data_IF_181028277361
#
_entry.id   IF_181028277361
#
_cell.length_a   1.000
_cell.length_b   1.000
_cell.length_c   1.000
_cell.angle_alpha   90.00
_cell.angle_beta   90.00
_cell.angle_gamma   90.00
#
_symmetry.space_group_name_H-M   'P 1'
#
loop_
_entity.id
_entity.type
_entity.pdbx_description
1 polymer ?
#
# COMPACT_ATOMS: atom_id res chain seq x y z
N UNK A 1 -0.41 19.89 -1.97
CA UNK A 1 -2.15 19.61 -1.09
C UNK A 1 -2.08 17.99 -1.58
N UNK A 2 -1.78 17.28 -0.79
CA UNK A 2 -2.20 15.49 -1.34
C UNK A 2 -3.44 15.75 -1.14
N UNK A 3 -3.90 15.12 -3.03
CA UNK A 3 -5.19 14.88 -3.32
C UNK A 3 -5.93 13.73 -2.52
N UNK A 4 -5.39 13.09 -1.85
CA UNK A 4 -6.54 12.49 -0.71
C UNK A 4 -7.14 12.89 0.40
N UNK A 5 -6.62 14.20 0.68
CA UNK A 5 -6.65 14.97 2.17
C UNK A 5 -7.42 16.31 1.83
N UNK A 6 -8.10 16.32 0.42
CA UNK A 6 -8.68 17.32 0.21
C UNK A 6 -10.12 17.84 1.00
N UNK A 7 -10.52 19.16 1.54
CA UNK A 7 -11.06 19.71 2.26
C UNK A 7 -12.45 20.22 1.50
N UNK A 8 -13.50 20.32 1.89
CA UNK A 8 -14.65 21.30 1.08
C UNK A 8 -14.92 20.87 -0.11
N UNK A 9 -16.21 21.52 -0.82
CA UNK A 9 -16.68 21.33 -1.76
C UNK A 9 -15.88 20.14 -2.93
N UNK A 10 -16.47 19.37 -3.46
CA UNK A 10 -16.06 18.18 -4.93
C UNK A 10 -15.69 19.82 -5.41
N UNK A 11 -14.22 18.67 -6.46
CA UNK A 11 -13.99 19.79 -7.85
C UNK A 11 -13.35 18.78 -8.57
N UNK A 12 -13.43 19.11 -9.73
CA UNK A 12 -13.16 18.53 -10.89
C UNK A 12 -12.03 17.80 -10.94
N UNK A 13 -11.58 16.42 -11.40
CA UNK A 13 -10.81 15.48 -11.86
C UNK A 13 -10.53 14.60 -10.36
N UNK A 14 -11.20 15.31 -9.06
CA UNK A 14 -11.18 14.66 -8.02
C UNK A 14 -12.08 12.91 -8.04
N UNK A 15 -11.52 11.65 -7.11
CA UNK A 15 -11.60 10.67 -7.03
C UNK A 15 -12.85 10.46 -6.58
N UNK A 16 -14.07 10.01 -6.47
CA UNK A 16 -15.13 10.00 -6.02
C UNK A 16 -15.53 8.45 -5.55
N UNK A 17 -16.36 8.07 -4.35
CA UNK A 17 -17.04 6.45 -4.21
C UNK A 17 -18.77 7.30 -3.95
N UNK A 18 -19.08 6.42 -5.05
CA UNK A 18 -20.85 6.80 -4.48
C UNK A 18 -21.15 5.37 -4.33
N UNK A 19 -22.59 5.38 -3.12
CA UNK A 19 -22.51 4.38 -2.30
C UNK A 19 -24.19 4.38 -2.84
N UNK A 20 -24.96 3.00 -2.76
CA UNK A 20 -26.21 2.70 -3.29
C UNK A 20 -26.80 2.51 -2.06
N UNK A 21 -27.85 2.51 -2.23
CA UNK A 21 -28.88 1.67 -0.63
C UNK A 21 -28.84 0.65 -0.59
N UNK A 22 -28.31 -0.54 -1.34
CA UNK A 22 -26.94 -1.88 -0.82
C UNK A 22 -26.01 -1.76 -0.26
N UNK A 23 -25.28 -0.56 -0.23
CA UNK A 23 -23.79 -0.04 0.02
C UNK A 23 -22.68 -0.94 -0.68
N UNK A 24 -23.02 -0.95 -2.23
CA UNK A 24 -22.29 -1.20 -3.30
C UNK A 24 -21.73 -0.06 -3.78
N UNK A 25 -20.18 0.20 -4.13
CA UNK A 25 -19.42 1.29 -3.83
C UNK A 25 -19.27 1.01 -5.69
N UNK A 26 -18.81 2.30 -6.31
CA UNK A 26 -19.21 2.86 -7.70
C UNK A 26 -17.81 3.82 -7.27
N UNK A 27 -16.33 3.55 -7.81
CA UNK A 27 -15.55 4.28 -7.71
C UNK A 27 -15.52 5.19 -9.18
N UNK A 28 -15.51 6.37 -9.37
CA UNK A 28 -15.50 6.73 -10.06
C UNK A 28 -14.35 8.56 -9.94
N UNK A 29 -14.16 9.12 -11.24
CA UNK A 29 -13.34 10.66 -11.21
C UNK A 29 -14.34 11.42 -11.41
N UNK A 30 -14.78 12.60 -11.24
CA UNK A 30 -15.27 13.77 -11.48
C UNK A 30 -14.85 14.51 -12.95
N UNK A 31 -14.71 13.65 -14.50
CA UNK A 31 -14.05 14.38 -15.39
C UNK A 31 -16.14 14.83 -15.88
N UNK A 32 -15.79 16.34 -16.62
CA UNK A 32 -17.04 16.78 -16.60
C UNK A 32 -17.39 16.51 -18.33
N UNK A 33 -16.52 15.90 -18.71
CA UNK A 33 -16.56 15.39 -20.29
C UNK A 33 -17.57 14.42 -20.24
N UNK A 34 -18.19 13.43 -19.09
CA UNK A 34 -18.40 11.91 -19.19
C UNK A 34 -19.23 11.97 -17.57
N UNK A 35 -20.16 11.32 -18.40
CA UNK A 35 -21.06 11.16 -17.03
C UNK A 35 -20.85 9.83 -16.57
N UNK A 36 -20.80 9.69 -14.77
CA UNK A 36 -20.61 8.60 -14.28
C UNK A 36 -21.35 6.87 -14.56
N UNK A 37 -21.10 6.27 -15.21
CA UNK A 37 -22.20 5.03 -15.36
C UNK A 37 -22.29 4.00 -13.47
N UNK A 38 -23.28 4.32 -13.77
CA UNK A 38 -23.56 2.94 -12.67
C UNK A 38 -24.70 2.32 -12.74
N UNK A 39 -24.91 1.00 -11.85
CA UNK A 39 -26.42 0.02 -12.04
C UNK A 39 -27.50 0.78 -11.39
N UNK A 40 -28.03 1.40 -12.30
CA UNK A 40 -29.47 1.99 -11.98
C UNK A 40 -29.41 3.81 -12.78
N UNK A 41 -28.34 3.71 -14.02
CA UNK A 41 -28.55 4.81 -14.25
C UNK A 41 -27.53 5.53 -14.70
N UNK A 42 -27.64 7.14 -15.03
CA UNK A 42 -25.75 8.18 -15.17
C UNK A 42 -25.78 8.96 -14.14
N UNK A 43 -24.73 9.50 -13.45
CA UNK A 43 -25.14 10.61 -12.79
C UNK A 43 -24.36 11.78 -13.17
N UNK A 44 -24.80 12.90 -13.73
CA UNK A 44 -23.89 13.93 -14.13
C UNK A 44 -23.05 14.54 -13.13
N UNK A 45 -21.81 14.77 -13.75
CA UNK A 45 -20.76 15.55 -12.75
C UNK A 45 -20.46 16.67 -11.90
N UNK A 46 -21.95 17.34 -13.13
CA UNK A 46 -22.11 18.75 -12.02
C UNK A 46 -23.01 18.61 -11.46
N UNK A 47 -23.52 17.76 -11.12
CA UNK A 47 -25.08 17.64 -9.79
C UNK A 47 -23.70 17.00 -8.61
N UNK A 48 -22.22 16.66 -8.62
CA UNK A 48 -21.68 16.51 -7.87
C UNK A 48 -20.14 17.86 -7.27
N UNK A 49 -20.10 18.60 -8.73
CA UNK A 49 -19.63 19.31 -8.29
C UNK A 49 -19.81 20.94 -7.75
N UNK A 50 -18.79 21.06 -6.35
CA UNK A 50 -19.71 21.85 -5.37
C UNK A 50 -20.20 21.73 -4.39
N UNK A 51 -20.35 20.36 -4.30
CA UNK A 51 -21.31 19.17 -3.15
C UNK A 51 -20.46 19.16 -1.77
N UNK A 52 -20.80 19.04 -0.97
CA UNK A 52 -19.57 18.50 0.43
C UNK A 52 -19.92 16.40 0.41
N UNK A 53 -18.67 16.71 0.56
CA UNK A 53 -18.80 14.86 1.04
C UNK A 53 -19.98 14.34 2.19
N UNK A 54 -20.40 13.66 1.66
CA UNK A 54 -21.62 12.97 2.43
C UNK A 54 -23.08 13.58 1.80
N UNK A 55 -22.83 14.29 0.81
CA UNK A 55 -23.90 14.66 0.18
C UNK A 55 -25.05 13.78 -0.31
N UNK A 56 -26.27 13.76 -0.95
CA UNK A 56 -27.07 12.86 -1.79
C UNK A 56 -27.25 13.59 -3.30
N UNK A 57 -27.14 12.99 -3.97
CA UNK A 57 -27.06 12.95 -5.68
C UNK A 57 -28.11 11.67 -6.28
N UNK A 58 -28.71 11.80 -7.27
CA UNK A 58 -29.84 11.04 -7.95
C UNK A 58 -29.63 10.86 -9.01
N UNK A 59 -29.58 9.53 -9.21
CA UNK A 59 -29.02 9.12 -10.96
C UNK A 59 -30.32 9.38 -12.12
N UNK A 60 -30.32 9.37 -13.52
CA UNK A 60 -30.63 9.62 -14.19
C UNK A 60 -32.69 8.89 -14.06
N UNK A 61 -31.99 7.48 -13.47
CA UNK A 61 -33.55 6.90 -12.47
C UNK A 61 -33.96 6.96 -11.54
N UNK A 62 -33.42 8.68 -10.93
CA UNK A 62 -34.22 9.13 -9.40
C UNK A 62 -33.86 8.06 -8.47
N UNK A 63 -32.11 7.02 -8.94
CA UNK A 63 -31.88 6.55 -7.49
C UNK A 63 -30.98 7.12 -6.46
N UNK A 64 -31.40 7.55 -5.31
CA UNK A 64 -30.13 7.97 -4.51
C UNK A 64 -28.60 7.53 -4.36
N UNK A 65 -27.97 8.34 -4.12
CA UNK A 65 -26.44 7.65 -4.07
C UNK A 65 -25.96 9.02 -3.64
N UNK A 66 -25.25 8.34 -2.04
CA UNK A 66 -24.18 8.68 -0.96
C UNK A 66 -22.90 9.13 -1.84
N UNK A 67 -22.36 10.28 -1.87
CA UNK A 67 -20.99 10.83 -2.67
C UNK A 67 -20.14 11.02 -1.81
N UNK A 68 -18.65 10.50 -1.63
CA UNK A 68 -17.76 10.45 -0.34
C UNK A 68 -16.47 10.84 -1.35
N UNK A 69 -15.56 11.13 -0.76
CA UNK A 69 -13.82 10.93 -1.48
C UNK A 69 -13.86 9.45 -0.81
N UNK A 70 -13.15 8.28 -1.88
CA UNK A 70 -12.93 7.35 -1.32
C UNK A 70 -11.52 7.10 -0.53
N UNK A 71 -11.46 6.59 0.82
CA UNK A 71 -10.59 6.32 1.91
C UNK A 71 -9.53 5.22 1.26
N UNK A 72 -8.19 5.20 1.64
CA UNK A 72 -7.34 4.75 1.05
C UNK A 72 -7.55 3.06 1.07
N UNK A 73 -8.31 2.50 1.89
CA UNK A 73 -9.29 1.12 1.91
C UNK A 73 -9.87 0.63 0.10
N UNK A 74 -10.58 1.90 -0.11
CA UNK A 74 -11.50 1.54 -1.13
C UNK A 74 -10.77 1.96 -2.41
N UNK A 75 -9.70 3.12 -2.26
CA UNK A 75 -9.15 3.10 -3.24
C UNK A 75 -7.99 2.14 -4.16
N UNK A 76 -7.19 1.76 -3.24
CA UNK A 76 -6.03 0.75 -3.25
C UNK A 76 -6.77 -0.30 -3.95
N UNK A 77 -7.41 -1.00 -4.24
CA UNK A 77 -8.36 -2.32 -4.70
C UNK A 77 -8.50 -1.92 -6.34
N UNK A 78 -9.01 -0.70 -6.26
CA UNK A 78 -9.05 0.03 -7.92
C UNK A 78 -8.37 0.25 -8.09
N UNK A 79 -6.94 0.31 -8.09
CA UNK A 79 -5.96 1.38 -8.59
C UNK A 79 -5.84 0.43 -10.11
N UNK A 80 -5.44 1.18 -11.33
CA UNK A 80 -5.23 0.64 -12.06
C UNK A 80 -3.83 -0.22 -12.29
N UNK A 81 -4.10 -1.58 -12.48
CA UNK A 81 -2.87 -2.53 -12.36
C UNK A 81 -2.70 -3.59 -13.52
N UNK A 82 -1.19 -3.95 -13.79
CA UNK A 82 -0.65 -5.25 -14.81
C UNK A 82 -0.38 -6.73 -13.80
N UNK A 83 -0.58 -6.36 -12.39
CA UNK A 83 -0.09 -7.36 -11.14
C UNK A 83 -1.02 -7.04 -10.21
N UNK A 84 -0.83 -8.11 -9.19
CA UNK A 84 -1.55 -8.40 -8.08
C UNK A 84 -0.35 -7.05 -7.05
N UNK A 85 -1.62 -6.34 -6.45
CA UNK A 85 -1.35 -5.78 -4.89
C UNK A 85 -1.70 -5.85 -4.00
N UNK A 86 -0.41 -5.41 -3.50
CA UNK A 86 -0.66 -5.74 -1.56
C UNK A 86 -1.68 -5.57 -1.30
N UNK A 87 -2.91 -5.77 -0.48
CA UNK A 87 -4.32 -5.66 0.16
C UNK A 87 -4.27 -4.91 1.43
N UNK A 88 -5.11 -3.67 1.60
CA UNK A 88 -5.40 -2.99 2.51
C UNK A 88 -4.93 -3.85 4.00
N UNK A 89 -5.38 -4.98 4.17
CA UNK A 89 -5.10 -5.86 5.06
C UNK A 89 -3.83 -6.42 5.68
N UNK A 90 -3.01 -6.41 4.15
CA UNK A 90 -1.86 -6.15 5.01
C UNK A 90 -1.11 -5.39 4.95
N UNK A 91 -1.86 -4.04 4.03
CA UNK A 91 -0.52 -3.04 4.80
C UNK A 91 -0.67 -2.20 5.35
N UNK A 92 -1.99 -2.29 6.50
CA UNK A 92 -1.81 -1.81 7.66
C UNK A 92 -0.84 -2.52 8.57
N UNK A 93 -0.68 -3.58 9.06
CA UNK A 93 0.31 -4.23 9.45
C UNK A 93 1.73 -3.81 9.30
N UNK A 94 1.90 -3.98 8.02
CA UNK A 94 3.44 -3.33 7.36
C UNK A 94 3.74 -2.52 7.97
N UNK A 95 2.64 -1.53 7.89
CA UNK A 95 3.35 0.05 8.81
C UNK A 95 3.52 0.27 9.88
N UNK A 96 3.05 -1.00 10.76
CA UNK A 96 2.90 -1.21 12.21
C UNK A 96 4.37 -2.21 11.99
N UNK A 97 4.79 -3.21 11.58
CA UNK A 97 5.33 -4.29 11.82
C UNK A 97 6.84 -3.39 11.57
N UNK A 98 6.77 -2.46 10.27
CA UNK A 98 8.20 -2.27 9.84
C UNK A 98 8.47 -0.59 10.87
N UNK A 99 7.39 -0.68 12.00
CA UNK A 99 7.80 0.28 12.69
C UNK A 99 7.90 2.13 12.38
N UNK A 100 7.02 2.20 11.14
CA UNK A 100 7.46 3.68 9.87
C UNK A 100 6.90 4.63 10.83
N UNK A 101 7.38 5.75 10.58
CA UNK A 101 7.56 6.89 11.27
C UNK A 101 7.41 8.13 10.54
N UNK A 102 6.84 9.19 10.97
CA UNK A 102 6.92 10.49 10.23
C UNK A 102 8.61 11.08 10.33
N UNK A 103 9.31 10.90 8.90
CA UNK A 103 10.50 11.90 9.04
C UNK A 103 11.30 10.27 8.91
N UNK A 104 11.06 8.61 8.84
CA UNK A 104 11.45 7.50 8.40
C UNK A 104 12.12 8.10 6.87
N UNK A 105 13.78 7.37 6.52
CA UNK A 105 14.24 7.15 5.45
C UNK A 105 13.62 5.39 4.70
N UNK A 106 13.42 5.45 3.99
CA UNK A 106 12.72 3.92 3.96
C UNK A 106 13.07 3.60 2.14
N UNK A 107 13.70 2.33 2.47
CA UNK A 107 13.31 1.83 0.71
C UNK A 107 12.51 0.61 0.45
N UNK A 108 12.19 1.12 -0.87
CA UNK A 108 11.41 0.03 -1.44
C UNK A 108 11.60 -0.70 -2.86
N UNK A 109 11.21 -2.16 -2.66
CA UNK A 109 11.75 -2.50 -4.19
C UNK A 109 10.47 -3.70 -4.23
N UNK A 110 9.92 -3.82 -5.92
CA UNK A 110 8.75 -4.06 -5.85
C UNK A 110 7.18 -2.91 -5.89
N UNK A 111 7.54 -2.28 -6.87
CA UNK A 111 6.81 -1.09 -6.63
C UNK A 111 5.50 -1.60 -7.57
N UNK A 112 5.77 -2.20 -8.44
CA UNK A 112 4.37 -2.46 -9.14
C UNK A 112 3.02 -1.18 -9.51
N UNK A 113 1.72 -1.78 -8.99
CA UNK A 113 0.96 -0.15 -8.97
C UNK A 113 1.26 0.46 -8.92
N UNK A 114 2.09 1.02 -7.04
CA UNK A 114 2.47 1.89 -6.36
C UNK A 114 1.81 1.84 -4.95
N UNK A 115 1.14 0.92 -4.98
CA UNK A 115 -0.03 0.78 -3.39
C UNK A 115 0.54 0.78 -2.65
N UNK A 116 1.90 0.42 -2.04
CA UNK A 116 2.68 0.11 -1.07
C UNK A 116 3.39 1.75 -1.04
N UNK A 117 3.91 2.05 -2.24
CA UNK A 117 4.65 3.24 -2.60
C UNK A 117 3.60 4.57 -1.40
N UNK A 118 2.26 4.55 -1.58
CA UNK A 118 1.52 5.54 -1.33
C UNK A 118 1.26 4.94 0.12
N UNK A 119 1.09 4.33 1.09
CA UNK A 119 1.13 3.92 2.22
C UNK A 119 2.43 3.98 2.71
N UNK A 120 3.33 3.61 2.42
CA UNK A 120 5.09 4.44 3.32
C UNK A 120 4.95 5.68 3.32
N UNK A 121 4.92 6.42 1.60
CA UNK A 121 4.89 7.95 1.72
C UNK A 121 3.86 8.63 3.02
N UNK A 122 2.52 8.25 2.90
CA UNK A 122 2.13 8.46 3.93
C UNK A 122 1.87 8.29 5.82
N UNK A 123 2.84 7.06 5.80
CA UNK A 123 3.41 6.73 7.18
C UNK A 123 4.57 7.76 7.83
N UNK A 124 5.54 8.06 6.63
CA UNK A 124 6.79 8.80 6.53
C UNK A 124 6.50 10.39 6.79
N UNK A 125 5.44 10.77 5.72
CA UNK A 125 4.89 11.87 6.06
C UNK A 125 6.42 12.86 4.85
N UNK A 126 5.81 14.22 4.93
CA UNK A 126 6.88 15.16 3.66
C UNK A 126 7.90 15.07 4.29
N UNK A 127 8.38 14.69 5.78
CA UNK A 127 10.07 14.90 6.31
C UNK A 127 10.53 13.65 5.89
N UNK A 128 9.60 12.81 5.80
CA UNK A 128 10.77 11.05 5.44
C UNK A 128 11.17 11.16 3.98
N UNK A 129 11.97 10.30 4.01
CA UNK A 129 12.59 9.79 2.04
C UNK A 129 12.13 8.52 1.63
N UNK A 130 11.39 8.49 0.46
CA UNK A 130 10.84 6.97 0.36
C UNK A 130 11.62 7.36 -1.37
N UNK A 131 13.03 5.71 -1.15
CA UNK A 131 13.89 5.26 -2.42
C UNK A 131 12.84 4.09 -2.86
N UNK A 132 12.24 4.06 -3.88
CA UNK A 132 11.83 2.72 -4.59
C UNK A 132 12.96 2.52 -5.81
N UNK A 133 12.84 1.10 -5.66
CA UNK A 133 13.50 0.33 -7.06
C UNK A 133 12.57 -1.13 -7.96
N UNK A 134 12.08 -0.79 -9.48
CA UNK A 134 11.45 -1.50 -10.35
C UNK A 134 11.84 -1.67 -10.63
N UNK A 135 11.96 -3.05 -11.05
CA UNK A 135 13.06 -3.34 -12.71
C UNK A 135 12.38 -3.28 -14.26
N UNK A 136 10.91 -3.22 -13.73
CA UNK A 136 10.54 -3.05 -14.91
C UNK A 136 9.61 -1.28 -15.28
N UNK A 137 9.88 -1.43 -16.41
CA UNK A 137 9.48 0.47 -16.46
C UNK A 137 8.47 0.70 -16.81
N UNK A 138 7.60 -0.33 -17.00
CA UNK A 138 6.24 -0.27 -17.95
C UNK A 138 5.36 -0.32 -16.52
N UNK A 139 5.56 -0.58 -14.78
CA UNK A 139 5.37 -0.56 -14.10
C UNK A 139 5.78 0.62 -13.12
N UNK A 140 7.13 0.91 -13.33
CA UNK A 140 7.65 2.20 -13.08
C UNK A 140 6.24 3.59 -13.00
N UNK A 141 6.40 3.29 -14.63
CA UNK A 141 5.38 4.76 -15.19
C UNK A 141 4.00 4.26 -14.43
N UNK A 142 3.53 3.09 -14.73
CA UNK A 142 2.23 2.49 -13.94
C UNK A 142 2.17 3.48 -12.37
N UNK A 143 2.91 2.84 -11.71
CA UNK A 143 3.54 3.46 -10.16
C UNK A 143 3.04 5.19 -10.38
N UNK A 144 4.00 5.79 -10.93
CA UNK A 144 4.03 7.24 -11.06
C UNK A 144 3.23 7.65 -11.56
N UNK A 145 2.16 7.42 -12.62
CA UNK A 145 1.27 7.68 -13.29
C UNK A 145 -0.11 7.57 -11.60
N UNK A 146 -0.07 6.58 -11.30
CA UNK A 146 -0.96 6.31 -9.94
C UNK A 146 -0.93 7.15 -8.83
N UNK A 147 0.45 7.53 -8.03
CA UNK A 147 0.90 8.04 -7.14
C UNK A 147 0.83 9.40 -7.98
N UNK A 148 0.79 10.38 -9.20
CA UNK A 148 0.48 11.69 -9.22
C UNK A 148 -0.97 11.59 -9.44
N UNK A 149 -1.93 10.60 -9.41
CA UNK A 149 -3.03 10.83 -10.00
C UNK A 149 -3.67 10.44 -8.53
N UNK A 150 -3.28 9.63 -7.75
CA UNK A 150 -4.71 9.20 -6.64
C UNK A 150 -3.86 9.39 -5.49
N UNK A 151 -2.33 9.77 -5.15
CA UNK A 151 -1.76 10.48 -3.98
C UNK A 151 -1.83 12.04 -4.34
N UNK A 152 -1.53 12.66 -5.32
CA UNK A 152 -0.70 13.90 -5.56
C UNK A 152 0.79 13.86 -5.78
N UNK A 153 1.23 15.06 -5.86
CA UNK A 153 2.41 15.37 -5.97
C UNK A 153 3.45 15.22 -4.81
N UNK A 154 4.31 14.56 -5.03
CA UNK A 154 5.14 14.19 -4.20
C UNK A 154 6.39 14.85 -4.28
N UNK A 155 7.36 15.38 -3.36
CA UNK A 155 8.83 15.98 -3.63
C UNK A 155 9.94 15.10 -2.47
N UNK A 156 9.12 14.26 -2.15
CA UNK A 156 10.24 13.11 -0.84
C UNK A 156 10.03 11.64 -1.74
N UNK A 157 9.93 11.42 -3.00
CA UNK A 157 9.93 9.70 -3.27
C UNK A 157 10.47 9.97 -4.91
N UNK A 158 11.52 9.41 -4.56
CA UNK A 158 12.35 8.95 -5.98
C UNK A 158 12.60 7.51 -6.19
N UNK A 159 11.54 7.09 -7.31
CA UNK A 159 11.46 5.96 -8.40
C UNK A 159 12.38 5.85 -9.43
N UNK A 160 13.41 4.78 -9.24
CA UNK A 160 14.45 4.45 -9.52
C UNK A 160 14.20 3.44 -10.59
N UNK A 161 14.51 2.89 -11.72
CA UNK A 161 14.34 1.92 -12.89
C UNK A 161 15.27 0.94 -12.82
N UNK A 162 15.61 -0.18 -12.36
CA UNK A 162 17.12 -0.75 -11.89
C UNK A 162 16.57 -2.33 -11.12
N UNK A 163 17.65 -3.01 -10.92
CA UNK A 163 17.78 -3.85 -9.91
C UNK A 163 18.27 -3.50 -8.47
N UNK A 164 17.54 -3.44 -7.19
CA UNK A 164 18.06 -3.27 -6.24
C UNK A 164 19.28 -4.03 -5.84
N UNK A 165 19.52 -5.45 -6.33
CA UNK A 165 20.60 -6.03 -5.79
C UNK A 165 22.11 -5.56 -6.68
N UNK A 166 21.79 -4.49 -7.48
CA UNK A 166 22.69 -4.45 -8.18
C UNK A 166 23.33 -2.75 -7.65
N UNK A 167 21.85 -1.92 -7.56
CA UNK A 167 22.25 -0.56 -7.49
C UNK A 167 21.81 -0.07 -6.64
N UNK A 168 21.50 -0.87 -5.20
CA UNK A 168 21.43 -0.25 -3.86
C UNK A 168 22.49 0.77 -3.15
N UNK A 169 22.46 1.92 -3.47
CA UNK A 169 23.19 3.24 -2.75
C UNK A 169 22.72 3.65 -1.43
N UNK A 170 21.85 3.74 -1.02
CA UNK A 170 21.24 4.31 0.52
C UNK A 170 22.07 3.27 1.25
N UNK A 171 22.61 4.43 2.39
CA UNK A 171 23.27 3.93 3.41
C UNK A 171 22.13 4.28 4.42
N UNK A 172 22.62 3.83 6.33
CA UNK A 172 22.20 4.67 7.48
C UNK A 172 20.34 4.46 6.88
N UNK A 173 19.67 4.30 6.00
CA UNK A 173 17.84 3.74 6.24
C UNK A 173 17.33 3.21 6.98
N UNK A 174 16.50 3.77 7.87
CA UNK A 174 15.48 3.14 8.48
C UNK A 174 14.95 1.36 8.50
N UNK A 175 14.41 1.75 7.04
CA UNK A 175 13.96 0.36 6.68
C UNK A 175 13.48 0.20 5.28
N UNK A 176 13.58 -1.01 5.24
CA UNK A 176 13.44 -1.45 3.75
C UNK A 176 12.68 -2.68 3.73
N UNK A 177 11.39 -2.22 2.33
CA UNK A 177 10.36 -3.50 2.30
C UNK A 177 10.38 -3.77 0.37
N UNK A 178 10.34 -4.99 1.06
CA UNK A 178 10.49 -6.03 -0.35
C UNK A 178 9.33 -6.75 -0.62
N UNK A 179 9.07 -6.53 -1.87
CA UNK A 179 7.67 -7.45 -2.23
C UNK A 179 8.43 -7.88 -3.57
N UNK A 180 9.55 -8.53 -3.41
CA UNK A 180 10.01 -9.54 -4.39
C UNK A 180 9.85 -10.60 -4.52
N UNK A 181 10.25 -11.70 -5.64
CA UNK A 181 9.99 -12.85 -5.73
C UNK A 181 11.24 -13.59 -4.73
N UNK A 182 12.64 -13.04 -4.69
CA UNK A 182 13.65 -14.21 -3.88
C UNK A 182 14.65 -12.55 -3.48
N UNK A 183 13.85 -12.30 -2.05
CA UNK A 183 14.59 -11.51 -1.06
C UNK A 183 15.51 -11.69 -0.59
N UNK A 184 15.75 -13.20 -0.04
CA UNK A 184 17.21 -13.80 0.23
C UNK A 184 18.14 -13.26 -0.44
N UNK A 185 18.47 -13.15 -1.45
CA UNK A 185 19.31 -12.85 -2.57
C UNK A 185 20.04 -11.36 -2.08
N UNK A 186 19.17 -10.39 -1.31
CA UNK A 186 18.90 -9.17 -0.80
C UNK A 186 19.63 -8.84 0.44
N UNK A 187 19.90 -9.94 1.40
CA UNK A 187 19.83 -10.53 3.24
C UNK A 187 21.79 -9.23 3.29
N UNK A 188 22.39 -9.55 1.95
CA UNK A 188 23.63 -8.34 2.65
C UNK A 188 23.78 -7.14 2.21
N UNK A 189 22.68 -7.08 1.02
CA UNK A 189 22.70 -5.66 0.50
C UNK A 189 22.12 -4.85 1.76
N UNK A 190 20.87 -5.48 2.53
CA UNK A 190 20.05 -4.71 3.18
C UNK A 190 21.13 -4.49 4.36
N UNK A 191 21.69 -5.44 4.74
CA UNK A 191 22.46 -5.20 5.89
C UNK A 191 23.19 -3.72 6.14
N UNK A 192 24.29 -4.02 4.45
CA UNK A 192 25.06 -2.21 4.49
C UNK A 192 24.06 -1.54 3.99
N UNK A 193 22.94 -1.54 3.66
CA UNK A 193 21.83 0.02 3.71
C UNK A 193 21.32 0.49 4.85
N UNK A 194 20.78 -0.77 5.89
CA UNK A 194 20.04 -0.03 7.23
C UNK A 194 21.28 0.25 7.88
N UNK A 195 20.45 0.93 8.96
CA UNK A 195 21.96 1.79 9.62
C UNK A 195 21.20 0.47 11.08
N UNK A 196 22.26 0.42 12.09
CA UNK A 196 21.77 -0.23 13.15
C UNK A 196 20.63 -0.04 13.71
N UNK A 197 19.94 -1.34 14.02
CA UNK A 197 18.47 -1.61 14.77
C UNK A 197 17.77 -1.04 14.05
N UNK A 198 17.89 -1.02 12.52
CA UNK A 198 16.57 -0.57 10.86
C UNK A 198 16.39 -2.02 10.75
N UNK A 199 15.13 -2.01 9.60
CA UNK A 199 14.50 -3.30 9.84
C UNK A 199 13.99 -3.90 8.12
N UNK A 200 14.20 -5.06 7.60
CA UNK A 200 14.34 -5.01 7.04
C UNK A 200 12.09 -5.90 7.35
N UNK A 201 11.72 -5.44 6.15
CA UNK A 201 10.36 -6.63 6.20
C UNK A 201 10.13 -7.08 4.57
N UNK A 202 9.72 -8.49 4.40
CA UNK A 202 9.79 -8.60 3.21
C UNK A 202 8.00 -9.49 3.31
N UNK A 203 6.95 -9.35 1.81
CA UNK A 203 6.01 -9.75 1.74
C UNK A 203 6.30 -10.98 1.02
N UNK A 204 5.66 -12.12 0.68
CA UNK A 204 6.11 -13.44 0.51
C UNK A 204 4.60 -13.92 0.75
N UNK A 205 4.02 -14.46 -0.89
CA UNK A 205 3.03 -15.08 -1.16
C UNK A 205 3.54 -16.70 -0.87
N UNK A 206 4.28 -17.25 -0.81
CA UNK A 206 4.28 -18.25 -0.02
C UNK A 206 5.07 -19.11 1.00
N UNK A 207 5.35 -20.20 1.43
CA UNK A 207 5.68 -20.90 2.86
C UNK A 207 6.90 -20.98 2.41
N UNK A 208 7.59 -21.76 1.13
CA UNK A 208 8.78 -21.87 0.52
C UNK A 208 9.49 -20.63 0.76
N UNK A 209 9.31 -19.25 -0.13
CA UNK A 209 9.93 -17.72 -0.12
C UNK A 209 10.00 -17.63 1.25
N UNK A 210 9.01 -17.86 2.23
CA UNK A 210 9.30 -17.28 3.77
C UNK A 210 10.01 -18.40 3.95
N UNK A 211 10.10 -19.35 3.58
CA UNK A 211 11.13 -20.81 4.64
C UNK A 211 12.57 -20.10 3.65
N UNK A 212 13.23 -19.65 2.73
CA UNK A 212 14.28 -19.31 1.85
C UNK A 212 14.47 -18.26 2.82
N UNK A 213 13.86 -17.06 2.88
CA UNK A 213 14.61 -15.96 3.67
C UNK A 213 14.65 -15.75 5.36
N UNK A 214 13.89 -16.51 5.56
CA UNK A 214 14.26 -17.33 7.08
C UNK A 214 15.85 -17.57 7.51
N UNK A 215 16.05 -18.78 6.18
CA UNK A 215 17.08 -19.39 6.44
C UNK A 215 18.31 -18.72 6.09
N UNK A 216 18.20 -17.60 5.44
CA UNK A 216 19.20 -16.82 4.78
C UNK A 216 19.38 -15.54 5.71
N UNK A 217 18.34 -14.87 6.62
CA UNK A 217 18.84 -14.14 7.72
C UNK A 217 19.76 -15.16 8.98
N UNK A 218 18.95 -16.50 9.22
CA UNK A 218 19.80 -17.24 10.07
C UNK A 218 20.64 -17.24 10.07
N UNK A 219 21.13 -17.90 8.58
CA UNK A 219 22.80 -18.29 8.07
C UNK A 219 23.75 -16.98 8.22
N UNK A 220 22.75 -15.86 8.08
CA UNK A 220 23.79 -14.19 8.16
C UNK A 220 24.35 -13.99 9.35
N UNK A 221 23.54 -13.97 10.75
CA UNK A 221 23.36 -14.00 11.51
C UNK A 221 23.92 -12.25 11.85
N UNK A 222 23.46 -11.50 10.97
CA UNK A 222 24.04 -10.04 11.35
C UNK A 222 22.18 -9.06 11.62
N UNK A 223 21.27 -10.18 11.45
CA UNK A 223 19.74 -9.79 11.94
C UNK A 223 19.17 -10.97 13.34
N UNK A 224 18.79 -10.42 13.56
CA UNK A 224 17.79 -10.93 14.82
C UNK A 224 16.28 -10.23 15.06
N UNK A 225 15.78 -10.32 15.85
CA UNK A 225 14.14 -10.79 16.03
C UNK A 225 13.61 -10.78 14.55
N UNK A 226 13.65 -11.95 14.28
CA UNK A 226 13.39 -12.69 12.88
C UNK A 226 11.66 -12.84 13.07
N UNK A 227 10.65 -12.44 12.60
CA UNK A 227 9.48 -13.20 12.80
C UNK A 227 8.62 -12.98 11.48
N UNK A 228 7.87 -13.80 11.34
CA UNK A 228 6.82 -14.42 10.16
C UNK A 228 5.50 -14.00 10.70
N UNK A 229 4.49 -13.57 10.20
CA UNK A 229 3.16 -13.46 10.61
C UNK A 229 2.10 -13.29 9.12
N UNK A 230 0.92 -13.97 9.04
CA UNK A 230 0.14 -13.77 7.90
C UNK A 230 -1.26 -12.97 8.72
N UNK A 231 -1.66 -12.04 7.84
CA UNK A 231 -2.61 -11.21 8.30
C UNK A 231 -4.26 -11.68 8.27
N UNK A 232 -5.27 -11.96 8.55
CA UNK A 232 -6.63 -12.49 8.47
C UNK A 232 -7.63 -11.36 8.76
N UNK A 233 -8.10 -10.83 7.98
CA UNK A 233 -9.17 -9.57 8.26
C UNK A 233 -10.40 -10.44 7.59
N UNK A 234 -11.77 -10.23 8.68
CA UNK A 234 -13.02 -10.93 8.40
C UNK A 234 -14.14 -9.73 8.58
N UNK A 235 -14.82 -9.41 7.86
CA UNK A 235 -15.46 -8.50 7.70
C UNK A 235 -17.30 -9.10 8.37
N UNK A 236 -17.95 -8.26 8.99
CA UNK A 236 -18.97 -8.97 9.30
C UNK A 236 -20.48 -8.32 9.18
N UNK A 237 -21.52 -8.53 8.89
CA UNK A 237 -22.63 -8.31 8.28
C UNK A 237 -23.29 -8.14 9.51
N UNK A 238 -24.23 -6.92 9.83
CA UNK A 238 -25.03 -6.71 10.93
C UNK A 238 -25.67 -5.90 10.75
N UNK A 239 -27.45 -6.77 10.99
CA UNK A 239 -28.63 -5.69 9.67
C UNK A 239 -30.08 -6.51 11.05
N UNK A 240 -30.34 -5.58 11.58
CA UNK A 240 -31.46 -6.14 12.32
C UNK A 240 -30.60 -7.22 13.42
N UNK A 241 -31.51 -8.71 13.39
CA UNK A 241 -31.29 -9.48 14.13
C UNK A 241 -30.21 -10.32 13.22
N UNK A 242 -30.18 -10.37 11.89
CA UNK A 242 -28.59 -10.87 10.87
C UNK A 242 -27.72 -9.96 11.07
N UNK A 243 -26.68 -11.28 12.30
CA UNK A 243 -25.42 -11.09 12.86
C UNK A 243 -24.48 -12.04 12.61
N UNK A 244 -23.79 -12.10 10.88
CA UNK A 244 -22.95 -12.86 10.80
C UNK A 244 -21.60 -12.65 10.30
N UNK A 245 -20.40 -13.19 10.06
CA UNK A 245 -19.50 -13.04 9.49
C UNK A 245 -19.65 -12.88 8.18
N UNK A 246 -19.51 -11.87 7.26
CA UNK A 246 -19.79 -11.78 5.21
C UNK A 246 -18.92 -13.15 4.84
N UNK A 247 -19.74 -13.91 4.07
CA UNK A 247 -19.89 -15.22 3.18
C UNK A 247 -18.47 -15.31 2.55
N UNK A 248 -17.72 -13.97 1.71
CA UNK A 248 -16.44 -13.78 1.26
C UNK A 248 -15.66 -13.30 2.18
N UNK A 249 -14.13 -14.19 2.67
CA UNK A 249 -13.30 -13.40 3.10
C UNK A 249 -12.09 -13.83 2.01
N UNK A 250 -11.11 -12.81 1.80
CA UNK A 250 -9.51 -12.55 1.07
C UNK A 250 -9.44 -12.93 2.61
N UNK A 251 -8.85 -14.60 2.26
CA UNK A 251 -7.90 -15.27 3.54
C UNK A 251 -6.50 -14.86 3.27
N UNK A 252 -5.73 -16.28 2.61
CA UNK A 252 -4.73 -15.80 2.02
C UNK A 252 -4.07 -14.97 1.15
N UNK A 253 -3.10 -13.92 1.44
CA UNK A 253 -2.54 -13.20 0.16
C UNK A 253 -1.15 -12.96 -0.23
N UNK A 254 -0.65 -13.06 1.36
CA UNK A 254 0.87 -13.24 1.09
C UNK A 254 1.21 -13.49 2.99
N UNK A 255 2.50 -13.50 3.42
CA UNK A 255 3.56 -13.65 4.61
C UNK A 255 4.13 -12.14 4.67
N UNK A 256 4.05 -11.73 5.87
CA UNK A 256 5.15 -10.72 6.35
C UNK A 256 6.12 -11.46 7.07
N UNK A 257 7.67 -11.28 6.55
CA UNK A 257 8.46 -11.35 7.22
C UNK A 257 9.58 -10.48 7.60
N UNK A 258 10.07 -10.27 8.98
CA UNK A 258 10.40 -9.18 9.26
C UNK A 258 11.78 -9.29 10.17
N UNK A 259 12.52 -8.58 10.14
CA UNK A 259 14.19 -8.71 11.11
C UNK A 259 14.88 -7.13 11.03
N UNK A 260 15.71 -7.32 12.14
CA UNK A 260 15.91 -6.27 12.68
C UNK A 260 17.65 -6.41 12.70
N UNK A 261 18.20 -5.47 12.00
CA UNK A 261 19.55 -5.46 11.80
C UNK A 261 20.53 -5.27 13.45
N UNK A 262 21.63 -5.79 13.25
CA UNK A 262 22.12 -6.09 14.41
C UNK A 262 23.34 -4.85 14.26
N UNK A 263 24.12 -4.06 15.21
CA UNK A 263 25.29 -3.47 15.14
C UNK A 263 26.22 -3.98 14.59
N UNK A 264 27.21 -3.11 13.88
CA UNK A 264 28.68 -3.74 13.05
C UNK A 264 29.54 -4.46 14.36
N UNK A 265 30.00 -5.92 13.64
CA UNK A 265 30.61 -6.59 14.63
C UNK A 265 30.25 -7.47 15.62
N UNK A 266 28.44 -7.60 15.84
CA UNK A 266 28.05 -8.31 16.48
C UNK A 266 26.96 -8.93 15.52
N UNK A 267 26.59 -10.32 16.27
CA UNK A 267 25.53 -11.36 15.71
C UNK A 267 25.06 -12.18 16.77
N UNK A 268 23.73 -12.55 15.69
CA UNK A 268 22.98 -13.02 16.63
C UNK A 268 23.19 -13.99 17.83
N UNK A 269 22.39 -14.03 18.83
CA UNK A 269 23.26 -14.68 20.33
C UNK A 269 22.04 -16.13 20.21
N UNK A 270 22.43 -17.01 20.17
CA UNK A 270 21.86 -18.51 19.97
C UNK A 270 20.72 -18.24 20.92
N UNK A 271 19.54 -18.60 20.89
CA UNK A 271 18.55 -18.72 21.70
C UNK A 271 18.21 -20.19 22.10
N UNK A 272 17.83 -20.31 23.38
CA UNK A 272 17.34 -21.38 23.97
C UNK A 272 16.55 -22.66 22.62
N UNK A 273 16.61 -23.80 23.12
CA UNK A 273 15.89 -24.44 22.33
C UNK A 273 14.54 -24.76 22.82
#
# INVERSE_FOLDING_TARGET
MNSMHQKGPFREGEPVVLLDRKDREYLARLDLKRPILIRGGKITVTEIIGLDEGSVVRSSLNEPFLVFRPSFPQLIPNLPRSAQIIYPKDLGPILIWADLFPGARVVEAGVGAGALSMALLRAIGDTGELVSYEIREDFAELARKNVAKYYGPVSNWSLKIGDIATELEQKEVDRILLDLPEPWQLVDAAWKALRPGGILLSYLPTVLQVKSLVDALRNDQRFACIETMETLMRFWHVKGMSIRPQHRMVAHTGFLTSARRLADGQKDIPRAP
#
